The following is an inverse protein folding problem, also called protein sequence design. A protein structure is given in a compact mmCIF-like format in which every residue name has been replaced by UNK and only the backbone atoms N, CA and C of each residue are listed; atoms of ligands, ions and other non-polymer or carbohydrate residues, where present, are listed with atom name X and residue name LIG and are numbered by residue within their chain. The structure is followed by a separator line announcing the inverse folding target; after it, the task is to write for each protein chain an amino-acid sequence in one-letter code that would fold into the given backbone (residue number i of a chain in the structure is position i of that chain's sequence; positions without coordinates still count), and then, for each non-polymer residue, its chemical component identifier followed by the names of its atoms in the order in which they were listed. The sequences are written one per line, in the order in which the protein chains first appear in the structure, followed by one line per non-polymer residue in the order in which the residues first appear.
data_IF_114675211821
#
_entry.id   IF_114675211821
#
_cell.length_a   1.000
_cell.length_b   1.000
_cell.length_c   1.000
_cell.angle_alpha   90.00
_cell.angle_beta   90.00
_cell.angle_gamma   90.00
#
_symmetry.space_group_name_H-M   'P 1'
#
loop_
_entity.id
_entity.type
_entity.pdbx_description
1 polymer ?
#
# COMPACT_ATOMS: atom_id res chain seq x y z
N UNK A 1 18.00 22.99 4.47
CA UNK A 1 16.52 22.66 4.45
C UNK A 1 15.69 22.77 5.55
N UNK A 2 16.15 22.88 7.18
CA UNK A 2 15.45 23.52 8.01
C UNK A 2 14.47 24.72 8.31
N UNK A 3 15.26 26.27 6.91
CA UNK A 3 14.80 27.29 6.73
C UNK A 3 13.31 26.97 6.66
N UNK A 4 13.13 26.43 5.50
CA UNK A 4 11.70 26.48 5.23
C UNK A 4 10.34 26.03 5.99
N UNK A 5 10.85 24.97 6.40
CA UNK A 5 10.33 24.39 7.87
C UNK A 5 9.55 25.33 8.71
N UNK A 6 10.26 26.53 9.02
CA UNK A 6 9.71 27.52 9.69
C UNK A 6 9.34 28.95 9.20
N UNK A 7 9.58 28.82 8.25
CA UNK A 7 8.39 29.93 7.65
C UNK A 7 7.20 29.12 7.05
N UNK A 8 6.82 28.34 7.28
CA UNK A 8 5.32 27.16 7.20
C UNK A 8 4.77 27.50 8.55
N UNK A 9 5.96 27.26 9.82
CA UNK A 9 5.29 27.49 10.87
C UNK A 9 5.00 28.93 11.51
N UNK A 10 5.67 30.05 11.03
CA UNK A 10 5.31 31.24 11.08
C UNK A 10 3.91 32.03 10.68
N UNK A 11 3.11 31.86 9.72
CA UNK A 11 2.11 32.02 9.45
C UNK A 11 1.19 31.62 10.69
N UNK A 12 0.92 32.08 11.76
CA UNK A 12 0.38 31.49 12.89
C UNK A 12 -1.44 32.38 12.75
N UNK A 13 -1.21 33.10 12.03
CA UNK A 13 -2.69 33.72 11.37
C UNK A 13 -3.46 32.84 10.32
N UNK A 14 -3.05 32.44 9.79
CA UNK A 14 -4.13 31.83 8.29
C UNK A 14 -4.18 30.16 8.89
N UNK A 15 -3.83 29.93 9.78
CA UNK A 15 -4.40 28.14 9.92
C UNK A 15 -5.46 27.63 9.77
N UNK A 16 -6.89 28.24 10.05
CA UNK A 16 -8.52 27.75 9.59
C UNK A 16 -8.22 27.48 8.36
N UNK A 17 -7.99 28.31 6.99
CA UNK A 17 -7.73 27.88 5.92
C UNK A 17 -7.36 26.96 5.09
N UNK A 18 -6.11 26.67 6.06
CA UNK A 18 -4.96 25.12 5.60
C UNK A 18 -5.50 23.98 6.05
N UNK A 19 -6.69 24.18 7.50
CA UNK A 19 -6.56 22.97 7.94
C UNK A 19 -7.84 22.34 7.39
N UNK A 20 -9.01 23.36 6.52
CA UNK A 20 -10.38 22.91 6.06
C UNK A 20 -10.04 22.55 4.83
N UNK A 21 -8.63 22.97 3.80
CA UNK A 21 -8.13 23.05 2.64
C UNK A 21 -7.53 21.66 2.43
N UNK A 22 -6.52 21.13 3.56
CA UNK A 22 -5.93 19.65 3.57
C UNK A 22 -6.94 18.60 4.29
N UNK A 23 -7.80 19.48 4.87
CA UNK A 23 -9.21 18.60 5.29
C UNK A 23 -10.06 17.68 4.02
N UNK A 24 -10.49 18.92 3.08
CA UNK A 24 -10.94 18.96 1.89
C UNK A 24 -10.62 17.99 0.56
N UNK A 25 -9.21 18.55 0.79
CA UNK A 25 -7.87 17.64 0.06
C UNK A 25 -8.19 16.40 0.19
N UNK A 26 -8.04 16.01 1.49
CA UNK A 26 -8.27 14.31 1.98
C UNK A 26 -9.46 13.98 2.06
N UNK A 27 -10.22 14.15 2.26
CA UNK A 27 -12.05 13.82 1.60
C UNK A 27 -12.06 13.48 0.24
N UNK A 28 -11.56 14.53 -0.33
CA UNK A 28 -11.74 14.50 -2.37
C UNK A 28 -10.76 13.28 -2.65
N UNK A 29 -9.50 13.00 -2.02
CA UNK A 29 -8.47 12.06 -2.72
C UNK A 29 -9.41 10.54 -1.88
N UNK A 30 -10.10 10.41 -0.54
CA UNK A 30 -10.58 9.17 -0.29
C UNK A 30 -11.93 8.78 -0.40
N UNK A 31 -12.99 9.80 -0.52
CA UNK A 31 -14.40 9.23 -0.55
C UNK A 31 -14.69 8.84 -2.18
N UNK A 32 -13.94 9.24 -3.39
CA UNK A 32 -14.12 8.24 -4.41
C UNK A 32 -14.00 6.72 -4.32
N UNK A 33 -13.16 6.43 -3.35
CA UNK A 33 -12.81 5.11 -2.65
C UNK A 33 -13.63 4.56 -1.71
N UNK A 34 -14.14 5.13 -1.29
CA UNK A 34 -15.04 4.70 0.16
C UNK A 34 -16.48 4.72 -0.98
N UNK A 35 -16.93 5.29 -1.68
CA UNK A 35 -18.14 4.85 -2.99
C UNK A 35 -18.06 3.88 -3.47
N UNK A 36 -17.15 3.46 -4.12
CA UNK A 36 -16.54 2.14 -4.91
C UNK A 36 -17.11 1.01 -4.02
N UNK A 37 -15.92 0.65 -3.08
CA UNK A 37 -16.39 -0.24 -1.66
C UNK A 37 -17.69 0.01 -1.53
N UNK A 38 -18.47 1.20 -0.99
CA UNK A 38 -19.56 1.14 -0.87
C UNK A 38 -20.71 0.65 -1.66
N UNK A 39 -20.47 0.79 -2.58
CA UNK A 39 -21.37 0.24 -3.98
C UNK A 39 -21.31 -1.24 -4.03
N UNK A 40 -20.00 -1.75 -3.76
CA UNK A 40 -19.49 -3.21 -3.90
C UNK A 40 -19.95 -3.30 -2.80
N UNK A 41 -20.63 -3.44 -1.15
CA UNK A 41 -21.31 -3.37 -0.40
C UNK A 41 -22.93 -3.87 -0.76
N UNK A 42 -22.79 -2.89 -1.12
CA UNK A 42 -24.36 -2.77 -1.66
C UNK A 42 -25.14 -3.87 -2.28
N UNK A 43 -24.25 -4.10 -3.56
CA UNK A 43 -24.44 -5.16 -4.65
C UNK A 43 -24.12 -6.42 -3.36
N UNK A 44 -23.51 -6.86 -2.77
CA UNK A 44 -23.36 -7.93 -1.94
C UNK A 44 -24.61 -7.85 -1.13
N UNK A 45 -24.99 -7.06 -0.44
CA UNK A 45 -26.45 -7.33 0.09
C UNK A 45 -27.52 -7.03 -0.26
N UNK A 46 -27.23 -6.53 -2.01
CA UNK A 46 -28.77 -7.11 -3.15
C UNK A 46 -28.53 -8.49 -3.56
N UNK A 47 -27.73 -9.44 -3.43
CA UNK A 47 -27.49 -10.83 -3.66
C UNK A 47 -27.04 -10.83 -4.48
N UNK A 48 -26.38 -9.75 -5.66
CA UNK A 48 -25.61 -9.19 -7.09
C UNK A 48 -24.22 -9.63 -6.95
N UNK A 49 -23.56 -9.70 -5.78
CA UNK A 49 -22.45 -10.48 -5.22
C UNK A 49 -22.42 -11.19 -4.53
N UNK A 50 -22.23 -12.84 -5.50
CA UNK A 50 -22.42 -13.93 -4.23
C UNK A 50 -20.48 -14.22 -3.70
N UNK A 51 -20.69 -14.83 -2.11
CA UNK A 51 -19.37 -15.50 -1.97
C UNK A 51 -19.10 -16.16 -2.83
N UNK A 52 -19.36 -16.71 -4.10
CA UNK A 52 -18.38 -17.31 -4.95
C UNK A 52 -17.69 -16.73 -6.04
N UNK A 53 -18.70 -15.87 -6.12
CA UNK A 53 -18.15 -14.49 -6.97
C UNK A 53 -16.72 -13.32 -6.27
N UNK A 54 -17.11 -13.07 -5.39
CA UNK A 54 -16.00 -12.18 -4.22
C UNK A 54 -14.62 -13.05 -4.65
N UNK A 55 -14.95 -14.28 -4.24
CA UNK A 55 -13.42 -15.22 -4.17
C UNK A 55 -12.83 -15.24 -5.63
N UNK A 56 -13.54 -15.84 -6.15
CA UNK A 56 -13.65 -15.77 -7.76
C UNK A 56 -12.39 -14.69 -8.37
N UNK A 57 -12.98 -13.20 -8.10
CA UNK A 57 -13.03 -11.75 -8.39
C UNK A 57 -11.54 -11.78 -7.77
N UNK A 58 -11.73 -11.96 -6.31
CA UNK A 58 -10.37 -11.89 -5.29
C UNK A 58 -9.70 -12.52 -6.15
N UNK A 59 -9.67 -13.84 -6.77
CA UNK A 59 -8.28 -14.51 -7.17
C UNK A 59 -7.87 -13.97 -8.54
N UNK A 60 -8.59 -13.45 -8.89
CA UNK A 60 -8.63 -12.85 -9.96
C UNK A 60 -7.52 -11.56 -10.64
N UNK A 61 -8.04 -10.62 -9.05
CA UNK A 61 -7.48 -9.34 -8.70
C UNK A 61 -6.15 -10.14 -8.41
N UNK A 62 -5.47 -11.03 -7.45
CA UNK A 62 -4.41 -11.48 -7.13
C UNK A 62 -3.48 -12.02 -8.06
N UNK A 63 -3.78 -12.83 -8.94
CA UNK A 63 -2.89 -13.60 -9.68
C UNK A 63 -2.71 -13.35 -10.85
N UNK A 64 -3.53 -12.20 -11.57
CA UNK A 64 -3.36 -11.31 -12.96
C UNK A 64 -3.53 -10.48 -13.08
N UNK A 65 -4.45 -9.33 -12.51
CA UNK A 65 -4.64 -8.01 -12.61
C UNK A 65 -3.90 -7.19 -11.68
N UNK A 66 -3.07 -7.79 -10.66
CA UNK A 66 -1.90 -7.14 -9.56
C UNK A 66 -1.05 -7.21 -10.12
N UNK A 67 -0.23 -8.72 -10.53
CA UNK A 67 0.51 -8.88 -11.33
C UNK A 67 1.19 -7.96 -12.68
N UNK A 68 0.04 -7.92 -13.73
CA UNK A 68 -0.11 -7.41 -14.90
C UNK A 68 0.24 -5.72 -14.65
N UNK A 69 -0.65 -5.44 -13.56
CA UNK A 69 -0.32 -3.65 -13.46
C UNK A 69 1.20 -3.36 -12.47
N UNK A 70 1.22 -4.37 -11.63
CA UNK A 70 2.91 -4.09 -10.73
C UNK A 70 4.06 -4.32 -12.05
N UNK A 71 3.74 -4.97 -12.97
CA UNK A 71 4.55 -5.37 -13.59
C UNK A 71 5.16 -3.91 -14.89
N UNK A 72 3.81 -3.49 -15.36
CA UNK A 72 4.14 -2.10 -16.18
C UNK A 72 4.12 -1.49 -15.00
N UNK A 73 3.81 -1.10 -13.85
CA UNK A 73 4.12 0.38 -13.09
C UNK A 73 5.83 0.01 -13.05
N UNK A 74 6.51 -0.74 -13.03
CA UNK A 74 8.02 -1.07 -12.78
C UNK A 74 8.83 -0.85 -14.18
N UNK A 75 7.66 -1.66 -15.14
CA UNK A 75 8.89 -1.92 -16.43
C UNK A 75 8.93 -0.19 -16.94
N UNK A 76 7.74 0.76 -16.98
CA UNK A 76 7.90 1.98 -16.92
C UNK A 76 8.97 2.77 -16.59
N UNK A 77 8.74 2.74 -14.64
CA UNK A 77 9.60 3.25 -14.23
C UNK A 77 10.94 3.64 -14.83
N UNK A 78 11.45 5.11 -14.27
CA UNK A 78 12.97 5.26 -14.75
C UNK A 78 13.79 5.17 -13.58
N UNK A 79 14.23 4.24 -13.47
CA UNK A 79 15.32 3.88 -12.50
C UNK A 79 16.53 4.51 -12.09
N UNK A 80 17.04 4.99 -13.75
CA UNK A 80 18.33 5.42 -13.86
C UNK A 80 18.81 7.38 -13.05
N UNK A 81 17.11 8.41 -12.67
CA UNK A 81 17.62 9.53 -13.17
C UNK A 81 17.79 10.17 -11.09
N UNK A 82 17.32 9.66 -10.73
CA UNK A 82 17.32 9.86 -9.00
C UNK A 82 18.35 9.20 -8.12
N UNK A 83 18.85 8.11 -8.44
CA UNK A 83 19.38 7.02 -7.26
C UNK A 83 20.47 8.08 -5.87
N UNK A 84 19.99 8.62 -5.32
CA UNK A 84 20.38 9.07 -4.50
C UNK A 84 20.74 7.66 -3.45
N UNK A 85 21.78 7.08 -3.22
CA UNK A 85 21.70 6.05 -1.81
C UNK A 85 20.65 6.22 -0.61
N UNK A 86 21.26 7.31 -0.58
CA UNK A 86 20.77 7.57 0.87
C UNK A 86 19.49 7.87 1.21
N UNK A 87 18.86 8.46 0.40
CA UNK A 87 17.10 8.68 0.10
C UNK A 87 16.71 6.75 -0.01
N UNK A 88 17.40 5.93 -0.28
CA UNK A 88 17.09 4.39 -0.61
C UNK A 88 17.22 4.19 0.58
N UNK A 89 18.16 3.98 1.32
CA UNK A 89 18.38 3.53 2.70
C UNK A 89 18.14 4.05 3.15
N UNK A 90 17.21 5.12 3.84
CA UNK A 90 16.07 5.75 4.51
C UNK A 90 15.07 4.95 4.44
N UNK A 91 14.55 5.18 3.15
CA UNK A 91 13.05 4.96 2.76
C UNK A 91 13.05 2.82 3.32
N UNK A 92 13.90 2.55 2.54
CA UNK A 92 13.99 1.15 2.28
C UNK A 92 14.17 0.52 4.16
N UNK A 93 14.90 1.27 4.79
CA UNK A 93 15.35 1.01 5.96
C UNK A 93 14.15 1.40 6.83
N UNK A 94 13.57 2.43 6.86
CA UNK A 94 12.11 3.29 7.37
C UNK A 94 11.25 2.01 7.18
N UNK A 95 10.98 1.76 5.86
CA UNK A 95 10.07 0.64 6.08
C UNK A 95 10.40 -0.84 6.38
N UNK A 96 11.74 -1.37 6.69
CA UNK A 96 12.05 -2.65 7.52
C UNK A 96 11.49 -2.30 8.61
N UNK A 97 12.10 -0.99 9.45
CA UNK A 97 11.56 -0.92 10.81
C UNK A 97 10.37 -0.91 10.91
N UNK A 98 9.35 -0.26 10.25
CA UNK A 98 7.95 -0.14 10.41
C UNK A 98 7.50 -0.88 10.19
N UNK A 99 7.63 -2.17 9.54
CA UNK A 99 7.27 -3.79 9.60
C UNK A 99 7.57 -4.17 11.28
N UNK A 100 8.34 -4.39 11.12
CA UNK A 100 9.03 -5.14 12.37
C UNK A 100 8.44 -4.50 13.64
N UNK A 101 8.48 -3.17 13.75
CA UNK A 101 7.67 -2.61 14.80
C UNK A 101 5.80 -2.53 14.64
N UNK A 102 5.41 -2.66 13.41
CA UNK A 102 4.08 -3.25 13.44
C UNK A 102 3.75 -4.80 13.64
N UNK A 103 4.91 -5.53 13.35
CA UNK A 103 4.48 -7.27 13.82
C UNK A 103 4.66 -7.25 15.45
N UNK A 104 5.77 -6.71 16.14
CA UNK A 104 5.36 -6.55 17.54
C UNK A 104 4.10 -6.23 18.17
N UNK A 105 3.73 -4.90 17.17
CA UNK A 105 2.46 -4.31 17.77
C UNK A 105 1.38 -5.23 17.94
N UNK A 106 0.86 -6.53 16.55
CA UNK A 106 0.51 -7.30 16.31
C UNK A 106 0.15 -8.26 16.89
N UNK A 107 1.78 -8.98 17.97
CA UNK A 107 2.10 -9.52 18.98
C UNK A 107 1.41 -9.03 20.04
N UNK A 108 1.44 -7.63 20.51
CA UNK A 108 1.51 -7.57 21.90
C UNK A 108 -0.08 -7.28 21.80
N UNK A 109 -0.33 -6.19 21.00
CA UNK A 109 -1.63 -5.90 20.84
C UNK A 109 -3.60 -6.52 20.41
N UNK A 110 -2.87 -7.23 19.42
CA UNK A 110 -3.73 -8.39 19.13
C UNK A 110 -3.76 -10.06 19.93
N UNK A 111 -4.97 -10.34 20.98
CA UNK A 111 -4.70 -11.08 21.42
C UNK A 111 -4.96 -12.58 20.97
N UNK A 112 -6.06 -12.27 19.70
CA UNK A 112 -6.51 -13.20 19.01
C UNK A 112 -5.39 -13.76 17.77
N UNK A 113 -4.77 -14.49 17.88
CA UNK A 113 -3.19 -15.08 17.24
C UNK A 113 -3.92 -14.87 15.66
N UNK A 114 -5.74 -15.49 15.68
CA UNK A 114 -5.92 -15.65 13.77
C UNK A 114 -5.61 -13.71 13.31
N UNK A 115 -5.92 -13.09 13.97
CA UNK A 115 -6.22 -11.75 13.49
C UNK A 115 -4.67 -11.04 13.56
N UNK A 116 -3.88 -11.23 13.99
CA UNK A 116 -2.33 -10.64 14.72
C UNK A 116 -1.87 -10.51 13.22
N UNK A 117 -1.81 -11.49 12.28
CA UNK A 117 -1.29 -11.10 10.77
C UNK A 117 -1.87 -10.03 9.67
N UNK A 118 -3.40 -10.04 10.03
CA UNK A 118 -4.25 -8.71 9.45
C UNK A 118 -3.75 -7.42 10.20
N UNK A 119 -3.98 -7.66 11.81
CA UNK A 119 -3.50 -6.62 12.71
C UNK A 119 -2.02 -5.51 12.21
N UNK A 120 -1.01 -6.73 11.73
CA UNK A 120 -0.01 -6.28 11.48
C UNK A 120 -0.03 -5.94 10.00
N UNK A 121 -0.18 -6.10 8.89
CA UNK A 121 -0.47 -5.97 7.80
C UNK A 121 -1.32 -4.51 7.51
N UNK A 122 -2.48 -4.20 8.65
CA UNK A 122 -3.27 -2.94 8.01
C UNK A 122 -2.07 -1.83 8.85
N UNK A 123 -1.66 -2.27 10.05
CA UNK A 123 -0.61 -1.03 10.44
C UNK A 123 0.65 -0.45 10.08
N UNK A 124 1.29 -1.59 9.57
CA UNK A 124 2.48 -0.45 8.71
C UNK A 124 1.80 -0.65 7.06
N UNK A 125 1.31 -0.98 6.49
CA UNK A 125 0.54 -0.94 4.86
C UNK A 125 -0.26 0.09 4.43
N UNK A 126 0.90 1.05 4.03
CA UNK A 126 -0.43 2.44 3.88
C UNK A 126 -0.50 2.50 2.46
N UNK A 127 -1.79 3.52 1.96
CA UNK A 127 -2.38 3.74 0.44
C UNK A 127 -1.16 5.27 0.59
N UNK A 128 0.10 5.16 0.28
CA UNK A 128 1.13 6.00 0.13
C UNK A 128 0.94 6.19 -1.71
N UNK A 129 1.07 5.52 -2.32
CA UNK A 129 0.80 5.42 -3.92
C UNK A 129 0.19 5.80 -4.66
N UNK A 130 -0.98 6.14 -3.79
CA UNK A 130 -2.20 7.49 -4.17
C UNK A 130 -2.22 8.71 -3.41
N UNK A 131 -2.44 8.71 -2.17
CA UNK A 131 -2.20 9.77 -1.14
C UNK A 131 -1.03 10.20 -0.78
N UNK A 132 -0.23 9.80 -1.15
CA UNK A 132 1.63 9.81 -0.92
C UNK A 132 1.89 10.90 -2.01
N UNK A 133 1.82 10.40 -3.20
CA UNK A 133 2.15 10.68 -4.40
C UNK A 133 1.77 12.70 -4.54
N UNK A 134 0.51 12.27 -4.45
CA UNK A 134 -0.53 13.43 -4.76
C UNK A 134 -0.48 14.97 -3.41
N UNK A 135 0.11 14.14 -2.25
CA UNK A 135 0.69 14.73 -0.88
C UNK A 135 1.51 15.79 -1.33
N UNK A 136 2.90 15.34 -1.94
CA UNK A 136 3.59 15.23 -2.76
C UNK A 136 4.16 16.18 -3.48
N UNK A 137 3.52 16.02 -4.45
CA UNK A 137 2.81 16.77 -5.63
C UNK A 137 2.74 18.01 -5.44
N UNK A 138 1.50 18.03 -3.90
CA UNK A 138 0.88 19.42 -3.77
C UNK A 138 1.72 20.47 -2.95
N UNK A 139 2.68 19.84 -2.10
CA UNK A 139 3.48 20.26 -1.04
C UNK A 139 4.87 20.83 -1.50
N UNK A 140 5.57 19.84 -2.60
CA UNK A 140 6.63 20.20 -3.00
C UNK A 140 7.10 20.35 -4.62
N UNK A 141 5.97 20.34 -5.36
CA UNK A 141 5.78 20.25 -6.72
C UNK A 141 5.78 19.18 -7.49
N UNK A 142 5.84 19.51 -8.68
CA UNK A 142 5.85 18.23 -9.90
C UNK A 142 7.55 17.82 -10.07
N UNK A 143 8.57 18.53 -9.92
CA UNK A 143 9.81 18.42 -9.74
C UNK A 143 10.23 17.25 -8.72
N UNK A 144 9.34 17.25 -7.66
CA UNK A 144 9.80 15.79 -6.36
C UNK A 144 9.46 14.69 -7.04
N UNK A 145 7.80 14.88 -7.86
CA UNK A 145 7.80 13.05 -8.47
C UNK A 145 8.30 12.47 -8.75
N UNK A 146 9.77 12.47 -9.81
CA UNK A 146 10.23 11.40 -10.29
C UNK A 146 11.07 10.52 -9.08
N UNK A 147 11.68 11.74 -8.17
CA UNK A 147 12.17 10.71 -6.84
C UNK A 147 11.35 9.38 -5.88
N UNK A 148 10.22 10.61 -5.77
CA UNK A 148 9.17 9.58 -5.16
C UNK A 148 8.58 8.06 -5.89
N UNK A 149 8.29 8.17 -7.09
CA UNK A 149 8.47 7.65 -8.19
C UNK A 149 9.02 6.07 -7.68
N UNK A 150 10.49 6.68 -8.16
CA UNK A 150 11.64 5.46 -7.36
C UNK A 150 11.95 5.05 -6.18
N UNK A 151 11.43 5.68 -5.35
CA UNK A 151 11.59 5.40 -4.17
C UNK A 151 10.06 4.31 -3.82
N UNK A 152 9.19 4.61 -4.78
CA UNK A 152 7.78 3.89 -4.79
C UNK A 152 8.31 2.43 -5.63
N UNK A 153 8.48 2.72 -6.58
CA UNK A 153 9.13 1.41 -7.02
C UNK A 153 10.38 0.40 -6.70
N UNK A 154 10.60 0.83 -5.37
CA UNK A 154 11.87 -0.03 -4.74
C UNK A 154 10.66 -0.88 -3.32
N UNK A 155 9.95 0.54 -2.66
CA UNK A 155 8.97 0.38 -1.83
C UNK A 155 7.40 -0.39 -2.08
N UNK A 156 7.23 -0.64 -3.34
CA UNK A 156 5.87 -1.67 -3.36
C UNK A 156 6.39 -3.33 -3.41
N UNK A 157 7.84 -3.40 -4.29
CA UNK A 157 7.92 -4.57 -3.83
C UNK A 157 8.63 -5.22 -2.70
N UNK A 158 9.06 -4.36 -1.66
CA UNK A 158 9.40 -4.28 -0.48
C UNK A 158 8.24 -4.95 0.72
N UNK A 159 7.26 -4.04 0.31
CA UNK A 159 5.91 -4.20 1.22
C UNK A 159 5.18 -5.64 1.10
N UNK A 160 5.45 -5.90 -0.25
CA UNK A 160 4.61 -7.35 -1.27
C UNK A 160 5.39 -8.61 -0.25
N UNK A 161 6.84 -8.54 -0.41
CA UNK A 161 7.52 -9.39 0.37
C UNK A 161 7.42 -9.56 1.61
N UNK A 162 7.17 -8.39 2.71
CA UNK A 162 6.71 -8.30 3.97
C UNK A 162 5.51 -9.22 4.17
N UNK A 163 4.42 -9.02 3.12
CA UNK A 163 2.88 -9.00 3.22
C UNK A 163 3.05 -11.01 3.41
N UNK A 164 3.87 -11.34 2.01
CA UNK A 164 3.98 -12.63 1.71
C UNK A 164 4.83 -13.45 3.49
N UNK A 165 5.89 -12.72 3.66
CA UNK A 165 6.32 -13.21 4.99
C UNK A 165 5.25 -13.69 5.87
N UNK A 166 4.26 -12.39 6.35
CA UNK A 166 3.48 -12.06 7.91
C UNK A 166 2.81 -13.50 7.34
N UNK A 167 2.43 -13.55 5.92
CA UNK A 167 1.05 -15.03 5.80
C UNK A 167 1.88 -15.73 5.57
N UNK A 168 3.03 -16.28 5.87
CA UNK A 168 3.38 -17.42 5.54
C UNK A 168 3.75 -18.22 6.72
N UNK A 169 4.46 -17.18 7.88
CA UNK A 169 4.78 -17.56 9.40
C UNK A 169 3.52 -17.80 9.78
N UNK A 170 2.19 -16.89 9.74
CA UNK A 170 0.71 -17.41 10.25
C UNK A 170 0.48 -18.62 10.02
N UNK A 171 0.58 -19.24 8.78
CA UNK A 171 -0.03 -20.04 8.26
C UNK A 171 0.87 -21.47 9.02
N UNK A 172 1.64 -21.43 9.43
CA UNK A 172 2.65 -22.64 10.19
C UNK A 172 2.68 -22.61 11.68
N UNK A 173 1.85 -22.00 12.41
CA UNK A 173 1.79 -22.12 14.06
C UNK A 173 3.23 -21.47 14.15
N UNK A 174 4.02 -20.74 13.72
CA UNK A 174 5.15 -20.20 14.64
C UNK A 174 6.62 -21.31 13.63
N UNK A 175 6.29 -22.47 13.33
CA UNK A 175 7.33 -22.93 12.82
C UNK A 175 7.88 -22.36 11.50
N UNK A 176 8.96 -21.26 11.37
CA UNK A 176 9.58 -20.67 10.62
C UNK A 176 10.61 -21.50 9.83
N UNK A 177 10.16 -21.79 8.78
CA UNK A 177 11.40 -22.31 7.62
C UNK A 177 12.01 -21.47 6.78
N UNK A 178 12.86 -20.74 6.44
CA UNK A 178 13.49 -19.45 5.80
C UNK A 178 12.97 -20.23 4.37
N UNK A 179 13.58 -21.73 4.24
CA UNK A 179 13.47 -22.19 2.69
C UNK A 179 11.86 -22.11 2.14
N UNK A 180 10.68 -22.26 3.02
CA UNK A 180 9.70 -22.16 2.48
C UNK A 180 9.19 -20.67 2.61
N UNK A 181 9.79 -19.89 3.27
CA UNK A 181 9.60 -18.31 3.31
C UNK A 181 9.62 -18.22 1.89
N UNK A 182 11.26 -18.21 1.61
CA UNK A 182 11.76 -18.28 0.36
C UNK A 182 11.10 -18.71 -0.83
N UNK A 183 10.53 -19.76 -0.63
CA UNK A 183 10.27 -20.87 -1.65
C UNK A 183 8.51 -20.01 -2.17
N UNK A 184 7.89 -19.84 -1.05
CA UNK A 184 6.70 -18.97 -1.50
C UNK A 184 6.75 -17.69 -1.75
N UNK A 185 8.34 -16.77 -1.44
CA UNK A 185 7.72 -15.28 -2.43
C UNK A 185 8.33 -15.55 -3.82
N UNK A 186 9.17 -16.60 -4.01
CA UNK A 186 9.64 -17.05 -5.79
C UNK A 186 8.20 -17.58 -6.12
N UNK A 187 7.20 -17.85 -5.36
CA UNK A 187 6.40 -18.54 -6.22
C UNK A 187 4.94 -17.61 -6.23
N UNK A 188 5.23 -16.14 -5.44
CA UNK A 188 4.74 -15.34 -5.62
C UNK A 188 4.33 -14.66 -6.71
N UNK A 189 2.97 -14.48 -7.32
CA UNK A 189 2.80 -13.75 -8.81
C UNK A 189 3.26 -12.38 -9.39
N UNK A 190 2.98 -11.66 -7.82
CA UNK A 190 3.04 -10.24 -7.56
C UNK A 190 4.93 -10.02 -7.27
N UNK A 191 5.73 -10.94 -7.11
CA UNK A 191 7.22 -10.97 -6.79
C UNK A 191 7.29 -11.17 -8.02
N UNK A 192 7.27 -12.02 -8.93
CA UNK A 192 7.65 -12.74 -10.25
C UNK A 192 7.35 -11.20 -11.05
N UNK A 193 6.55 -10.93 -11.17
CA UNK A 193 6.21 -9.61 -11.95
C UNK A 193 6.88 -8.37 -11.72
N UNK A 194 7.38 -8.15 -10.70
CA UNK A 194 8.14 -7.27 -9.97
C UNK A 194 9.83 -7.52 -11.09
N UNK A 195 10.32 -9.08 -10.35
CA UNK A 195 11.13 -9.66 -11.01
C UNK A 195 11.59 -9.05 -11.92
N UNK A 196 10.68 -10.10 -13.13
CA UNK A 196 10.66 -9.82 -14.69
C UNK A 196 10.64 -8.36 -15.19
N UNK A 197 9.70 -7.32 -14.69
CA UNK A 197 9.90 -5.86 -14.66
C UNK A 197 11.42 -4.74 -15.13
N UNK A 198 11.75 -5.43 -13.69
CA UNK A 198 13.17 -4.77 -13.40
C UNK A 198 14.48 -4.55 -14.32
N UNK A 199 14.26 -5.86 -15.49
CA UNK A 199 15.15 -5.67 -16.85
C UNK A 199 14.83 -4.60 -18.02
N UNK A 200 13.22 -4.48 -17.90
CA UNK A 200 12.55 -3.47 -18.61
C UNK A 200 12.98 -1.88 -18.65
N UNK A 201 12.71 -1.58 -16.66
CA UNK A 201 13.31 -0.57 -16.50
C UNK A 201 14.61 -0.25 -16.35
N UNK A 202 15.46 -1.15 -16.45
CA UNK A 202 17.17 -0.91 -15.76
C UNK A 202 18.09 -0.90 -17.36
N UNK A 203 17.47 -1.40 -18.41
CA UNK A 203 17.78 -1.45 -19.56
C UNK A 203 16.96 -0.47 -20.81
N UNK A 204 16.13 0.17 -19.92
CA UNK A 204 15.02 1.26 -20.38
C UNK A 204 14.50 0.23 -21.95
N UNK A 205 14.15 -0.83 -21.86
CA UNK A 205 13.37 -1.56 -22.97
C UNK A 205 11.81 -1.38 -22.95
N UNK A 206 11.70 -0.31 -24.18
CA UNK A 206 9.91 -0.33 -24.30
C UNK A 206 9.28 -1.55 -24.40
N UNK A 207 8.66 -1.98 -23.95
CA UNK A 207 7.38 -2.48 -24.35
C UNK A 207 6.51 -2.09 -25.42
N UNK A 208 6.43 -3.42 -26.62
CA UNK A 208 5.50 -3.40 -27.52
C UNK A 208 4.36 -2.78 -27.31
N UNK A 209 3.64 -1.75 -28.37
CA UNK A 209 2.65 -0.93 -28.03
C UNK A 209 1.06 -1.80 -27.43
N UNK A 210 0.74 -3.14 -28.19
CA UNK A 210 -0.15 -3.93 -28.29
C UNK A 210 0.26 -4.22 -26.48
N UNK A 211 1.43 -4.56 -25.98
CA UNK A 211 1.67 -5.50 -24.86
C UNK A 211 1.65 -4.01 -24.04
N UNK A 212 1.38 -3.35 -24.12
CA UNK A 212 1.85 -1.72 -22.85
C UNK A 212 0.20 -1.44 -22.69
N UNK A 213 -0.71 -1.37 -23.74
CA UNK A 213 -1.92 -1.29 -24.24
C UNK A 213 -2.77 -2.37 -23.18
N UNK A 214 -2.29 -3.30 -23.09
CA UNK A 214 -3.29 -4.41 -22.73
C UNK A 214 -2.99 -4.70 -20.95
N UNK A 215 -1.79 -4.20 -20.73
CA UNK A 215 -1.53 -4.39 -18.96
C UNK A 215 -2.12 -3.02 -18.48
N UNK A 216 -2.61 -2.11 -19.45
CA UNK A 216 -3.12 -0.58 -19.16
C UNK A 216 -4.46 -1.30 -18.76
N UNK A 217 -5.29 -1.89 -19.21
CA UNK A 217 -6.66 -2.20 -18.90
C UNK A 217 -6.42 -3.27 -18.17
N UNK A 218 -5.17 -3.87 -17.75
CA UNK A 218 -5.44 -4.87 -16.57
C UNK A 218 -4.86 -3.72 -15.45
N UNK A 219 -4.18 -2.37 -15.18
CA UNK A 219 -3.52 -1.23 -14.85
C UNK A 219 -5.20 -0.79 -13.83
N UNK A 220 -5.72 -0.14 -15.22
CA UNK A 220 -7.53 0.38 -15.05
C UNK A 220 -8.11 -0.54 -14.19
N UNK A 221 -8.33 -1.68 -14.35
CA UNK A 221 -9.61 -2.23 -13.82
C UNK A 221 -8.91 -2.84 -12.36
N UNK A 222 -7.64 -2.94 -12.12
CA UNK A 222 -7.11 -3.77 -10.23
C UNK A 222 -7.91 -2.92 -9.78
N UNK A 223 -7.47 -1.27 -9.43
CA UNK A 223 -8.39 -0.61 -8.37
C UNK A 223 -9.66 -0.27 -8.19
N UNK A 224 -10.58 -1.10 -9.33
CA UNK A 224 -11.93 -0.90 -8.92
C UNK A 224 -12.39 -2.24 -9.05
N UNK A 225 -11.73 -3.30 -9.53
CA UNK A 225 -11.93 -4.41 -8.86
C UNK A 225 -11.96 -4.50 -7.52
N UNK A 226 -10.79 -4.24 -7.25
CA UNK A 226 -10.19 -4.81 -5.68
C UNK A 226 -11.28 -3.76 -4.89
N UNK A 227 -11.39 -2.48 -5.05
CA UNK A 227 -12.45 -2.04 -4.11
C UNK A 227 -13.61 -2.60 -3.83
N UNK A 228 -14.20 -2.60 -5.29
CA UNK A 228 -15.75 -3.61 -5.09
C UNK A 228 -15.71 -4.95 -4.75
N UNK A 229 -14.46 -5.51 -4.41
CA UNK A 229 -14.54 -6.91 -3.71
C UNK A 229 -14.39 -6.69 -2.43
N UNK A 230 -13.25 -5.76 -1.92
CA UNK A 230 -13.04 -5.30 -1.23
C UNK A 230 -14.65 -5.01 -0.11
N UNK A 231 -15.06 -3.70 -0.54
CA UNK A 231 -16.40 -3.02 -0.19
C UNK A 231 -17.31 -4.66 -0.30
N UNK A 232 -17.52 -5.46 -0.63
CA UNK A 232 -18.28 -6.64 -0.81
C UNK A 232 -18.25 -7.24 0.29
N UNK A 233 -16.84 -8.13 0.20
CA UNK A 233 -16.52 -8.93 2.12
C UNK A 233 -16.44 -8.21 3.22
N UNK A 234 -17.25 -6.84 2.99
CA UNK A 234 -16.93 -6.38 4.77
C UNK A 234 -18.63 -6.83 5.00
N UNK A 235 -18.05 -6.92 6.26
CA UNK A 235 -19.20 -8.01 7.18
C UNK A 235 -19.62 -6.68 8.05
N UNK A 236 -20.49 -6.34 8.55
CA UNK A 236 -20.76 -4.73 9.21
C UNK A 236 -21.24 -5.25 10.37
N UNK A 237 -21.89 -7.14 10.89
CA UNK A 237 -21.72 -7.07 11.98
C UNK A 237 -20.25 -7.91 12.85
N UNK A 238 -19.70 -8.17 12.19
CA UNK A 238 -17.75 -8.21 12.27
C UNK A 238 -17.60 -6.29 13.10
N UNK A 239 -17.71 -5.59 12.75
CA UNK A 239 -17.18 -4.36 12.69
C UNK A 239 -17.41 -4.16 14.16
N UNK A 240 -18.79 -4.30 14.75
CA UNK A 240 -18.66 -4.40 15.76
C UNK A 240 -17.69 -4.86 17.14
N UNK A 241 -17.73 -6.32 16.85
CA UNK A 241 -17.41 -7.10 17.99
C UNK A 241 -15.27 -6.76 17.67
N UNK A 242 -15.17 -6.26 16.94
CA UNK A 242 -13.21 -5.87 16.43
C UNK A 242 -12.95 -4.44 16.72
N UNK A 243 -14.51 -3.60 16.97
CA UNK A 243 -13.97 -2.20 17.35
C UNK A 243 -12.68 -2.18 18.45
N UNK A 244 -12.80 -2.65 19.59
CA UNK A 244 -11.58 -2.28 20.40
C UNK A 244 -10.38 -2.74 19.64
N UNK A 245 -10.10 -3.39 18.73
CA UNK A 245 -9.03 -4.36 18.04
C UNK A 245 -8.66 -3.28 17.09
N UNK A 246 -9.48 -2.67 16.44
CA UNK A 246 -9.82 -1.63 15.12
C UNK A 246 -9.25 -0.24 15.92
N UNK A 247 -9.52 0.19 16.77
CA UNK A 247 -9.39 1.45 17.95
C UNK A 247 -7.70 1.52 18.34
N UNK A 248 -7.03 0.16 19.05
CA UNK A 248 -5.54 0.02 18.95
C UNK A 248 -5.07 -0.06 17.84
N UNK A 249 -5.27 -0.81 16.73
CA UNK A 249 -4.83 -0.86 15.22
C UNK A 249 -4.83 0.95 14.67
N UNK A 250 -5.93 2.10 14.59
CA UNK A 250 -6.08 3.41 14.53
C UNK A 250 -4.76 3.95 15.41
N UNK A 251 -4.75 3.81 16.89
CA UNK A 251 -3.73 4.16 17.41
C UNK A 251 -2.21 4.10 17.04
N UNK A 252 -2.03 2.71 16.79
CA UNK A 252 -0.32 2.62 15.80
C UNK A 252 -0.22 2.54 14.86
N UNK A 253 -1.08 3.07 13.90
CA UNK A 253 -1.38 3.66 12.75
C UNK A 253 -1.07 4.70 12.49
N UNK A 254 -1.89 5.92 13.07
CA UNK A 254 -1.83 7.20 13.15
C UNK A 254 -0.73 8.03 14.27
N UNK A 255 -0.67 7.27 14.91
CA UNK A 255 0.30 7.96 16.18
C UNK A 255 2.05 7.36 16.16
N UNK A 256 1.81 5.84 16.45
CA UNK A 256 3.53 5.28 16.31
C UNK A 256 4.17 5.50 15.06
N UNK A 257 3.38 4.50 13.94
CA UNK A 257 3.93 4.95 12.80
C UNK A 257 4.25 6.17 12.15
N UNK A 258 3.90 7.55 11.97
CA UNK A 258 4.34 8.74 12.10
C UNK A 258 5.75 9.23 12.80
N UNK A 259 5.09 8.86 14.16
CA UNK A 259 6.14 9.38 15.26
C UNK A 259 7.66 8.93 14.83
N UNK A 260 7.69 7.30 14.05
CA UNK A 260 8.81 6.97 13.67
C UNK A 260 9.42 7.36 12.43
N UNK A 261 8.71 8.02 11.83
CA UNK A 261 9.25 8.28 10.84
C UNK A 261 9.62 10.18 10.94
N UNK A 262 8.89 10.48 11.86
CA UNK A 262 9.13 12.05 12.54
C UNK A 262 11.03 12.34 13.07
N UNK A 263 10.99 10.67 13.77
CA UNK A 263 11.99 10.55 14.38
C UNK A 263 13.52 9.91 13.83
N UNK A 264 13.20 9.72 12.29
CA UNK A 264 14.30 9.56 11.56
C UNK A 264 14.86 10.66 10.29
N UNK A 265 13.74 11.54 10.34
CA UNK A 265 14.04 12.31 9.47
C UNK A 265 14.23 14.20 10.12
#
# INVERSE_FOLDING_TARGET
MLNNFDAVLNTAGEKEPILLENLLFSLNMSLPLFIVMGLGCILTHKGFFTENYIAHTTNLVYYVLLPGKMFLDIATSDLSTAFDIRYVAVATGGVVLQFALAWAAGWLLCPDRSKQSAFSHAAYRGNFVYLGTALLRNIYGVSHVPSATLILALVIPLYNIQGVVLMTVKERQGRFRLSTVLLNVLKNPMILAVLAAIPFAYFKIQLPFVVSESLGYFQAATNTMALLVVGGSIRLSALKNDLPLLMRLCGVKLLLMPAIWAAMG
#
